data_IF_501668510534
#
_entry.id   IF_501668510534
#
_cell.length_a   1.000
_cell.length_b   1.000
_cell.length_c   1.000
_cell.angle_alpha   90.00
_cell.angle_beta   90.00
_cell.angle_gamma   90.00
#
_symmetry.space_group_name_H-M   'P 1'
#
loop_
_entity.id
_entity.type
_entity.pdbx_description
1 polymer ?
#
# COMPACT_ATOMS: atom_id res chain seq x y z
N UNK A 1 -1.12 14.23 -1.57
CA UNK A 1 0.18 14.80 -0.67
C UNK A 1 -0.27 14.42 0.53
N UNK A 2 -0.88 13.99 1.44
CA UNK A 2 -0.67 12.93 2.86
C UNK A 2 0.11 11.60 2.50
N UNK A 3 -0.28 11.33 1.01
CA UNK A 3 0.41 9.80 0.63
C UNK A 3 2.09 10.66 0.73
N UNK A 4 2.38 11.50 0.52
CA UNK A 4 3.94 11.59 -0.25
C UNK A 4 4.44 12.05 1.69
N UNK A 5 3.80 12.37 2.54
CA UNK A 5 4.48 12.62 3.88
C UNK A 5 4.54 10.87 4.74
N UNK A 6 3.89 9.96 4.23
CA UNK A 6 3.26 8.58 4.96
C UNK A 6 4.80 8.05 4.11
N UNK A 7 4.67 8.29 2.94
CA UNK A 7 5.97 7.91 1.95
C UNK A 7 7.41 8.21 1.97
N UNK A 8 7.38 9.54 2.87
CA UNK A 8 8.85 10.35 2.72
C UNK A 8 9.06 9.44 4.58
N UNK A 9 7.98 9.35 5.64
CA UNK A 9 8.55 8.94 6.74
C UNK A 9 9.23 7.45 6.44
N UNK A 10 8.67 6.51 5.90
CA UNK A 10 8.62 5.23 5.88
C UNK A 10 9.86 5.17 4.87
N UNK A 11 10.29 5.78 4.23
CA UNK A 11 10.91 5.84 3.20
C UNK A 11 12.91 6.11 4.11
N UNK A 12 12.34 7.25 4.96
CA UNK A 12 13.48 7.63 5.80
C UNK A 12 13.76 6.70 6.63
N UNK A 13 12.81 5.75 7.30
CA UNK A 13 12.91 4.82 8.37
C UNK A 13 13.54 3.42 8.27
N UNK A 14 12.99 2.93 6.60
CA UNK A 14 14.00 2.13 5.92
C UNK A 14 15.35 2.20 5.67
N UNK A 15 15.59 3.80 5.54
CA UNK A 15 17.22 4.31 5.17
C UNK A 15 18.07 4.64 5.98
N UNK A 16 17.29 4.51 7.31
CA UNK A 16 18.24 5.03 8.64
C UNK A 16 19.06 4.09 9.24
N UNK A 17 20.63 4.53 8.93
CA UNK A 17 22.01 3.84 9.20
C UNK A 17 22.40 3.18 8.04
N UNK A 18 21.61 2.93 7.14
CA UNK A 18 22.15 2.36 5.85
C UNK A 18 23.27 3.35 5.08
N UNK A 19 24.64 3.12 4.77
CA UNK A 19 25.39 3.76 4.15
C UNK A 19 26.00 3.53 2.59
N UNK A 20 26.01 2.32 2.49
CA UNK A 20 25.46 1.81 0.89
C UNK A 20 24.96 2.39 0.32
N UNK A 21 25.06 3.37 -0.85
CA UNK A 21 24.05 4.39 -1.95
C UNK A 21 23.14 3.71 -2.67
N UNK A 22 23.90 2.25 -3.03
CA UNK A 22 23.07 1.38 -3.61
C UNK A 22 21.82 0.60 -2.94
N UNK A 23 22.49 0.58 -1.90
CA UNK A 23 21.16 -0.48 -0.72
C UNK A 23 20.69 0.62 -0.33
N UNK A 24 20.86 1.79 -0.05
CA UNK A 24 20.02 3.21 0.22
C UNK A 24 19.00 3.27 -0.71
N UNK A 25 18.75 3.49 -1.87
CA UNK A 25 18.36 4.01 -2.97
C UNK A 25 17.04 2.58 -3.16
N UNK A 26 17.66 1.57 -3.08
CA UNK A 26 16.55 0.17 -3.03
C UNK A 26 15.85 0.31 -1.82
N UNK A 27 16.16 0.72 -0.55
CA UNK A 27 15.74 0.97 0.82
C UNK A 27 14.48 1.49 0.77
N UNK A 28 15.04 2.98 0.22
CA UNK A 28 14.06 4.45 0.34
C UNK A 28 12.69 3.62 -0.89
N UNK A 29 13.37 3.22 -2.09
CA UNK A 29 12.23 2.80 -3.00
C UNK A 29 11.22 1.72 -2.14
N UNK A 30 11.42 0.75 -1.31
CA UNK A 30 10.83 -0.36 -0.74
C UNK A 30 10.23 0.67 0.19
N UNK A 31 10.40 1.61 1.20
CA UNK A 31 9.72 2.53 2.00
C UNK A 31 8.90 3.07 1.64
N UNK A 32 9.04 3.37 0.03
CA UNK A 32 7.90 4.35 -0.39
C UNK A 32 6.78 3.42 -0.84
N UNK A 33 6.81 2.60 -1.62
CA UNK A 33 6.17 1.44 -2.38
C UNK A 33 5.39 0.72 -0.79
N UNK A 34 5.87 0.75 0.30
CA UNK A 34 4.85 0.37 1.26
C UNK A 34 3.94 1.47 2.01
N UNK A 35 4.67 2.63 2.07
CA UNK A 35 3.85 3.73 2.75
C UNK A 35 2.67 3.87 1.75
N UNK A 36 2.98 4.08 0.09
CA UNK A 36 1.77 4.35 -0.80
C UNK A 36 0.30 2.82 -0.79
N UNK A 37 1.28 1.81 -0.95
CA UNK A 37 0.33 0.49 -0.73
C UNK A 37 -0.49 0.78 0.77
N UNK A 38 -0.15 1.18 2.26
CA UNK A 38 -0.72 1.40 3.55
C UNK A 38 -1.61 2.64 2.88
N UNK A 39 -1.60 3.98 2.41
CA UNK A 39 -2.50 4.57 2.03
C UNK A 39 -3.35 4.02 1.46
N UNK A 40 -3.36 3.51 0.06
CA UNK A 40 -4.42 3.23 -0.84
C UNK A 40 -5.28 2.38 -0.14
N UNK A 41 -4.73 1.54 0.69
CA UNK A 41 -5.34 0.18 1.28
C UNK A 41 -6.00 1.11 2.33
N UNK A 42 -5.69 1.93 3.00
CA UNK A 42 -6.39 2.99 4.22
C UNK A 42 -8.19 3.34 3.47
N UNK A 43 -7.69 4.13 2.07
CA UNK A 43 -8.44 4.79 1.32
C UNK A 43 -9.41 4.16 0.64
N UNK A 44 -9.38 2.39 0.05
CA UNK A 44 -10.00 1.36 -0.24
C UNK A 44 -11.41 1.08 0.82
N UNK A 45 -10.60 0.97 1.70
CA UNK A 45 -11.29 0.67 2.83
C UNK A 45 -12.62 1.80 3.80
N UNK A 46 -11.67 3.03 2.90
CA UNK A 46 -12.86 4.44 3.63
C UNK A 46 -14.06 4.64 2.60
N UNK A 47 -14.03 3.72 1.22
CA UNK A 47 -14.63 4.69 0.16
C UNK A 47 -15.90 4.52 0.67
N UNK A 48 -16.50 3.88 1.55
CA UNK A 48 -18.24 4.09 1.78
C UNK A 48 -18.47 4.99 2.83
N UNK A 49 -17.40 5.41 3.45
CA UNK A 49 -17.20 6.23 4.67
C UNK A 49 -17.44 8.00 4.16
N UNK A 50 -16.48 7.54 3.07
CA UNK A 50 -16.11 8.80 2.38
C UNK A 50 -17.19 9.24 1.93
N UNK A 51 -17.72 8.54 0.51
CA UNK A 51 -19.01 8.67 -0.15
C UNK A 51 -19.98 9.01 0.67
N UNK A 52 -20.25 8.58 2.27
CA UNK A 52 -21.28 9.50 2.74
C UNK A 52 -21.22 10.38 3.34
N UNK A 53 -19.81 10.88 4.16
CA UNK A 53 -19.54 12.33 4.16
C UNK A 53 -18.93 13.35 3.32
N UNK A 54 -18.91 13.45 2.48
CA UNK A 54 -18.46 13.72 1.39
C UNK A 54 -16.78 14.36 1.49
N UNK A 55 -16.14 13.09 1.85
CA UNK A 55 -14.35 13.38 2.41
C UNK A 55 -13.75 12.78 1.47
N UNK A 56 -12.88 13.98 0.98
CA UNK A 56 -11.92 13.34 0.16
C UNK A 56 -11.38 12.35 -0.11
N UNK A 57 -11.43 11.38 -1.21
CA UNK A 57 -11.00 9.93 -1.17
C UNK A 57 -9.92 9.67 -2.42
N UNK A 58 -8.92 9.47 -2.72
CA UNK A 58 -8.45 9.61 -4.05
C UNK A 58 -8.68 8.43 -4.97
N UNK A 59 -9.44 7.34 -4.72
CA UNK A 59 -10.09 6.70 -5.42
C UNK A 59 -11.44 6.69 -6.31
N UNK A 60 -12.58 7.42 -5.16
CA UNK A 60 -13.65 8.22 -5.70
C UNK A 60 -13.52 9.21 -6.70
N UNK A 61 -12.32 10.31 -6.45
CA UNK A 61 -11.96 11.04 -7.66
C UNK A 61 -11.80 10.62 -9.02
N UNK A 62 -10.29 9.53 -8.77
CA UNK A 62 -10.06 9.19 -9.80
C UNK A 62 -11.31 7.94 -10.55
N UNK A 63 -11.85 7.71 -9.76
CA UNK A 63 -12.72 6.41 -10.62
C UNK A 63 -14.45 7.22 -10.72
N UNK A 64 -14.19 8.35 -10.14
CA UNK A 64 -15.64 9.22 -10.38
C UNK A 64 -16.85 7.71 -9.62
N UNK A 65 -16.37 7.54 -8.56
CA UNK A 65 -17.45 6.85 -7.75
C UNK A 65 -18.59 7.68 -7.23
N UNK A 66 -19.85 7.28 -7.43
CA UNK A 66 -20.90 8.29 -7.23
C UNK A 66 -22.07 7.70 -6.13
N UNK A 67 -21.45 5.91 -5.79
CA UNK A 67 -22.29 4.78 -5.36
C UNK A 67 -21.38 4.01 -4.70
N UNK A 68 -21.90 3.01 -3.80
CA UNK A 68 -21.63 2.10 -2.95
C UNK A 68 -21.47 0.71 -4.49
N UNK A 69 -22.02 0.79 -5.34
CA UNK A 69 -22.35 0.28 -6.14
C UNK A 69 -21.39 0.20 -7.56
N UNK A 70 -20.21 0.20 -6.97
CA UNK A 70 -19.20 0.35 -8.30
C UNK A 70 -18.17 -0.82 -8.54
N UNK A 71 -17.35 -1.00 -9.62
CA UNK A 71 -16.67 -1.64 -9.96
C UNK A 71 -15.34 -1.88 -9.08
N UNK A 72 -14.99 -2.93 -8.09
CA UNK A 72 -14.07 -2.58 -7.07
C UNK A 72 -12.64 -3.37 -8.32
N UNK A 73 -12.66 -4.31 -9.20
CA UNK A 73 -11.59 -4.54 -9.60
C UNK A 73 -10.19 -3.75 -10.49
N UNK A 74 -10.84 -2.45 -10.81
CA UNK A 74 -9.64 -1.76 -10.92
C UNK A 74 -8.55 -1.55 -9.79
N UNK A 75 -9.26 -1.39 -8.47
CA UNK A 75 -8.76 -0.48 -7.68
C UNK A 75 -7.84 -1.64 -6.89
N UNK A 76 -8.23 -3.00 -6.97
CA UNK A 76 -7.83 -4.14 -6.83
C UNK A 76 -6.64 -4.81 -7.14
N UNK A 77 -6.88 -4.59 -8.57
CA UNK A 77 -5.35 -4.57 -9.44
C UNK A 77 -4.66 -3.67 -8.95
N UNK A 78 -4.66 -1.75 -8.75
CA UNK A 78 -3.66 -1.11 -8.47
C UNK A 78 -3.31 -1.37 -7.31
N UNK A 79 -3.80 -1.69 -6.36
CA UNK A 79 -3.20 -2.54 -5.07
C UNK A 79 -2.30 -3.45 -5.38
N UNK A 80 -2.86 -4.58 -5.84
CA UNK A 80 -1.54 -5.37 -6.32
C UNK A 80 -0.72 -5.05 -7.03
N UNK A 81 -0.62 -4.20 -7.90
CA UNK A 81 0.38 -3.78 -8.21
C UNK A 81 1.78 -3.05 -7.17
N UNK A 82 0.61 -1.97 -6.75
CA UNK A 82 1.90 -1.96 -5.52
C UNK A 82 2.57 -2.76 -4.98
N UNK A 83 1.54 -3.50 -4.14
CA UNK A 83 2.61 -4.51 -3.35
C UNK A 83 3.51 -5.23 -4.33
N UNK A 84 3.33 -6.01 -5.33
CA UNK A 84 3.82 -6.20 -6.50
C UNK A 84 5.25 -5.95 -6.59
N UNK A 85 5.30 -3.97 -6.60
CA UNK A 85 6.51 -3.21 -6.79
C UNK A 85 7.37 -3.39 -5.49
N UNK A 86 6.62 -3.58 -4.39
CA UNK A 86 7.54 -3.15 -3.09
C UNK A 86 7.97 -4.44 -2.53
N UNK A 87 7.60 -5.85 -3.54
CA UNK A 87 8.25 -7.53 -2.87
C UNK A 87 9.19 -7.16 -4.02
N UNK A 88 9.06 -6.98 -5.40
CA UNK A 88 10.07 -6.83 -6.25
C UNK A 88 11.39 -5.98 -5.80
N UNK A 89 11.30 -4.50 -5.45
CA UNK A 89 12.19 -3.85 -4.63
C UNK A 89 13.00 -4.63 -3.56
N UNK A 90 12.35 -4.92 -2.56
CA UNK A 90 12.71 -6.07 -1.32
C UNK A 90 13.47 -7.03 -1.75
N UNK A 91 13.26 -7.51 -3.02
CA UNK A 91 14.21 -8.40 -3.34
C UNK A 91 15.75 -8.18 -3.79
N UNK A 92 15.57 -7.03 -3.91
CA UNK A 92 16.91 -6.21 -4.74
C UNK A 92 17.84 -6.11 -3.30
N UNK A 93 17.26 -5.87 -1.95
CA UNK A 93 17.68 -5.61 -0.88
C UNK A 93 18.81 -7.24 0.34
N UNK A 94 20.03 -6.71 -0.13
CA UNK A 94 20.57 -7.98 0.99
C UNK A 94 20.87 -7.35 2.45
N UNK A 95 19.52 -7.42 3.23
CA UNK A 95 19.65 -6.84 4.22
C UNK A 95 19.54 -8.17 5.31
N UNK A 96 20.36 -8.90 5.61
CA UNK A 96 20.55 -10.02 6.44
C UNK A 96 19.74 -10.21 7.84
N UNK A 97 20.04 -8.92 8.74
CA UNK A 97 19.70 -9.06 10.27
C UNK A 97 18.27 -8.58 10.19
N UNK A 98 17.34 -8.13 9.04
CA UNK A 98 15.86 -7.71 8.95
C UNK A 98 15.12 -8.36 7.52
N UNK A 99 15.89 -9.30 7.38
CA UNK A 99 15.07 -10.20 6.03
C UNK A 99 13.46 -10.73 6.68
N UNK A 100 14.15 -11.32 7.51
CA UNK A 100 12.80 -12.48 8.14
C UNK A 100 11.51 -11.23 8.87
N UNK A 101 11.88 -10.09 9.33
CA UNK A 101 10.40 -9.07 9.26
C UNK A 101 10.10 -8.81 8.15
N UNK A 102 11.21 -8.20 7.43
CA UNK A 102 10.90 -7.73 6.00
C UNK A 102 9.40 -8.37 5.16
N UNK A 103 10.18 -9.53 5.30
CA UNK A 103 9.44 -10.68 4.39
C UNK A 103 8.11 -11.27 4.99
N UNK A 104 7.77 -10.93 6.31
CA UNK A 104 6.83 -11.04 7.07
C UNK A 104 5.60 -10.14 6.40
N UNK A 105 6.10 -8.65 6.15
CA UNK A 105 5.25 -8.05 5.99
C UNK A 105 5.07 -7.62 4.65
N UNK A 106 6.26 -7.84 3.79
CA UNK A 106 6.02 -7.75 2.54
C UNK A 106 5.17 -9.05 1.86
N UNK A 107 5.56 -10.03 2.07
CA UNK A 107 4.77 -11.33 1.25
C UNK A 107 3.60 -11.80 2.21
N UNK A 108 4.10 -11.73 3.60
CA UNK A 108 2.67 -12.12 4.06
C UNK A 108 1.74 -11.37 4.40
N UNK A 109 2.70 -10.28 4.82
CA UNK A 109 0.92 -9.16 5.79
C UNK A 109 0.41 -8.54 4.92
N UNK A 110 1.42 -8.08 3.59
CA UNK A 110 0.21 -7.52 2.55
C UNK A 110 -0.93 -7.78 2.24
N UNK A 111 -0.41 -9.36 1.25
CA UNK A 111 -0.95 -10.47 0.54
C UNK A 111 -2.01 -10.62 1.57
N UNK A 112 -2.13 -10.46 3.08
CA UNK A 112 -3.42 -10.94 3.95
C UNK A 112 -4.17 -10.08 4.50
N UNK A 113 -3.65 -8.83 4.55
CA UNK A 113 -4.24 -7.18 4.86
C UNK A 113 -5.27 -7.41 3.46
N UNK A 114 -4.56 -7.39 2.57
CA UNK A 114 -5.55 -7.36 1.16
C UNK A 114 -6.36 -8.12 0.83
N UNK A 115 -5.83 -9.76 0.78
CA UNK A 115 -7.89 -10.44 1.07
C UNK A 115 -8.38 -10.39 1.90
N UNK A 116 -8.22 -9.91 3.49
CA UNK A 116 -8.89 -9.29 4.40
C UNK A 116 -10.32 -8.20 3.98
N UNK A 117 -9.65 -7.43 3.17
CA UNK A 117 -9.97 -6.18 2.81
C UNK A 117 -11.12 -6.62 1.74
N UNK A 118 -10.36 -7.20 0.66
CA UNK A 118 -11.68 -7.93 -0.41
C UNK A 118 -12.67 -9.15 0.16
N UNK A 119 -12.46 -9.91 0.77
CA UNK A 119 -13.61 -10.35 1.55
C UNK A 119 -14.27 -9.62 2.02
N UNK A 120 -13.93 -8.54 3.27
CA UNK A 120 -15.21 -8.26 3.49
C UNK A 120 -16.27 -7.29 2.53
N UNK A 121 -15.77 -6.62 1.97
CA UNK A 121 -16.30 -5.68 0.91
C UNK A 121 -17.33 -6.70 -0.26
N UNK A 122 -16.71 -8.02 -0.01
CA UNK A 122 -17.70 -9.62 -0.92
C UNK A 122 -18.75 -9.40 0.64
N UNK A 123 -18.99 -9.90 1.63
CA UNK A 123 -19.56 -9.74 2.12
C UNK A 123 -20.63 -8.96 2.63
N UNK A 124 -19.87 -7.53 2.14
CA UNK A 124 -20.95 -6.51 2.29
C UNK A 124 -21.89 -6.29 1.16
N UNK A 125 -21.34 -6.34 -0.11
CA UNK A 125 -21.78 -7.01 -1.64
C UNK A 125 -22.79 -7.43 -1.55
N UNK A 126 -23.05 -8.17 -0.64
CA UNK A 126 -23.78 -9.50 -0.34
C UNK A 126 -25.37 -9.16 0.44
#
# INVERSE_FOLDING_TARGET
>A
RQMCIRDRALAAIMTYGIQNEEKRLISKRVGYCLGRWVYLTDAYDDITKDLKNHNYNPFIEKYKIESKAFDREPIIKSLRLTANEAALAFNLLDIKCYREILENIIFDGLENQQKMITEKDKEVSR
#
